data_IF_238646441538
#
_entry.id   IF_238646441538
#
_cell.length_a   1.000
_cell.length_b   1.000
_cell.length_c   1.000
_cell.angle_alpha   90.00
_cell.angle_beta   90.00
_cell.angle_gamma   90.00
#
_symmetry.space_group_name_H-M   'P 1'
#
loop_
_entity.id
_entity.type
_entity.pdbx_description
1 polymer ?
#
# COMPACT_ATOMS: atom_id res chain seq x y z
N UNK A 1 -32.93 11.39 -32.66
CA UNK A 1 -32.00 10.71 -31.45
C UNK A 1 -30.47 11.78 -31.45
N UNK A 2 -30.65 12.12 -30.24
CA UNK A 2 -29.42 13.54 -30.35
C UNK A 2 -27.99 12.89 -29.89
N UNK A 3 -27.31 13.35 -31.14
CA UNK A 3 -25.70 13.17 -31.16
C UNK A 3 -24.74 13.84 -30.39
N UNK A 4 -25.62 14.96 -29.50
CA UNK A 4 -25.08 15.32 -28.34
C UNK A 4 -24.77 14.31 -27.21
N UNK A 5 -25.75 13.78 -26.79
CA UNK A 5 -25.67 12.46 -25.64
C UNK A 5 -24.77 11.76 -25.77
N UNK A 6 -24.75 11.45 -26.61
CA UNK A 6 -23.64 10.11 -26.95
C UNK A 6 -22.26 10.82 -26.79
N UNK A 7 -22.14 11.70 -26.60
CA UNK A 7 -20.36 12.61 -26.84
C UNK A 7 -20.32 13.19 -25.69
N UNK A 8 -21.32 13.57 -24.69
CA UNK A 8 -21.47 13.85 -22.84
C UNK A 8 -21.11 12.66 -22.17
N UNK A 9 -22.01 11.37 -22.49
CA UNK A 9 -21.58 10.07 -21.70
C UNK A 9 -19.72 9.49 -21.94
N UNK A 10 -19.37 9.50 -22.95
CA UNK A 10 -17.88 8.93 -23.16
C UNK A 10 -17.29 9.84 -22.51
N UNK A 11 -17.26 11.51 -22.70
CA UNK A 11 -16.35 11.92 -22.16
C UNK A 11 -16.46 12.26 -20.21
N UNK A 12 -17.85 12.16 -19.66
CA UNK A 12 -18.20 11.52 -18.40
C UNK A 12 -17.24 10.38 -17.98
N UNK A 13 -17.41 9.72 -19.08
CA UNK A 13 -16.74 7.73 -18.79
C UNK A 13 -15.26 8.25 -18.63
N UNK A 14 -14.41 8.99 -19.63
CA UNK A 14 -13.19 8.75 -20.01
C UNK A 14 -12.82 9.91 -18.05
N UNK A 15 -13.48 11.22 -18.36
CA UNK A 15 -12.81 12.17 -17.15
C UNK A 15 -12.90 11.31 -15.71
N UNK A 16 -13.99 10.24 -15.80
CA UNK A 16 -13.96 9.58 -14.44
C UNK A 16 -12.78 8.52 -14.35
N UNK A 17 -12.01 7.68 -15.62
CA UNK A 17 -11.40 6.83 -15.52
C UNK A 17 -9.77 7.56 -15.33
N UNK A 18 -9.73 8.93 -15.87
CA UNK A 18 -8.24 9.49 -15.64
C UNK A 18 -8.39 9.91 -13.84
N UNK A 19 -9.40 10.31 -13.47
CA UNK A 19 -9.75 10.73 -12.44
C UNK A 19 -9.10 9.68 -11.21
N UNK A 20 -9.99 8.04 -11.63
CA UNK A 20 -9.50 6.83 -10.47
C UNK A 20 -8.30 6.80 -10.96
N UNK A 21 -7.68 6.60 -12.01
CA UNK A 21 -6.63 6.41 -12.24
C UNK A 21 -5.59 7.35 -11.83
N UNK A 22 -5.44 8.41 -11.87
CA UNK A 22 -4.71 9.57 -11.12
C UNK A 22 -5.23 9.56 -9.16
N UNK A 23 -6.16 8.96 -8.56
CA UNK A 23 -6.18 8.33 -6.95
C UNK A 23 -5.17 6.76 -6.83
N UNK A 24 -5.30 6.17 -7.43
CA UNK A 24 -4.69 4.97 -7.71
C UNK A 24 -3.10 4.75 -7.65
N UNK A 25 -2.47 6.24 -8.76
CA UNK A 25 -1.28 6.59 -8.62
C UNK A 25 -0.98 7.72 -7.56
N UNK A 26 -1.79 8.04 -6.86
CA UNK A 26 -1.03 8.58 -5.95
C UNK A 26 -1.36 7.57 -4.76
N UNK A 27 -2.28 7.22 -4.32
CA UNK A 27 -1.85 5.81 -2.85
C UNK A 27 -0.84 4.87 -3.63
N UNK A 28 -0.55 5.08 -4.94
CA UNK A 28 0.71 3.86 -4.99
C UNK A 28 2.05 4.40 -4.52
N UNK A 29 2.32 6.06 -4.52
CA UNK A 29 3.05 6.56 -4.79
C UNK A 29 3.27 6.90 -2.94
N UNK A 30 2.51 7.29 -2.56
CA UNK A 30 2.29 7.18 -0.94
C UNK A 30 2.99 6.03 -0.56
N UNK A 31 2.42 4.70 -0.65
CA UNK A 31 2.50 3.63 -0.50
C UNK A 31 4.36 2.94 -0.48
N UNK A 32 5.03 3.58 -1.60
CA UNK A 32 6.29 3.78 -2.06
C UNK A 32 7.08 4.38 -0.64
N UNK A 33 6.73 5.69 -0.60
CA UNK A 33 7.35 7.19 0.62
C UNK A 33 7.13 5.93 2.15
N UNK A 34 5.94 5.48 2.23
CA UNK A 34 5.49 5.01 3.23
C UNK A 34 6.54 3.52 3.38
N UNK A 35 6.94 2.86 2.63
CA UNK A 35 7.43 1.51 2.18
C UNK A 35 9.45 2.06 2.95
N UNK A 36 9.52 3.19 2.20
CA UNK A 36 10.68 3.69 2.65
C UNK A 36 10.58 4.08 4.18
N UNK A 37 9.98 5.06 4.50
CA UNK A 37 9.76 5.65 5.92
C UNK A 37 9.92 4.26 7.14
N UNK A 38 9.38 3.24 6.41
CA UNK A 38 9.42 2.07 7.18
C UNK A 38 10.69 1.25 7.37
N UNK A 39 11.38 1.38 6.31
CA UNK A 39 12.77 0.46 6.23
C UNK A 39 13.60 1.22 7.32
N UNK A 40 13.19 3.13 7.26
CA UNK A 40 14.15 3.54 8.36
C UNK A 40 13.93 3.65 9.40
N UNK A 41 12.81 3.20 10.01
CA UNK A 41 12.04 2.81 11.16
C UNK A 41 12.68 1.97 11.68
N UNK A 42 12.63 0.74 10.74
CA UNK A 42 13.19 -0.52 11.28
C UNK A 42 14.38 -0.46 12.05
N UNK A 43 15.21 0.61 10.60
CA UNK A 43 16.72 0.42 10.86
C UNK A 43 17.31 1.42 12.31
N UNK A 44 16.43 2.76 12.77
CA UNK A 44 16.32 3.30 14.09
C UNK A 44 15.98 2.72 15.16
N UNK A 45 14.36 1.44 14.99
CA UNK A 45 14.34 0.50 15.75
C UNK A 45 15.25 -0.47 16.05
N UNK A 46 16.03 -0.81 15.67
CA UNK A 46 17.32 -2.02 15.79
C UNK A 46 18.17 -1.47 16.28
N UNK A 47 18.86 -0.18 16.52
CA UNK A 47 19.51 0.45 17.08
C UNK A 47 19.48 1.26 18.60
N UNK A 48 18.12 1.41 18.91
CA UNK A 48 17.51 1.53 20.47
C UNK A 48 17.19 0.34 20.61
N UNK A 49 16.56 -0.97 20.01
CA UNK A 49 16.11 -2.22 20.49
C UNK A 49 14.71 -2.09 20.56
N UNK A 50 13.40 -2.55 20.26
CA UNK A 50 12.43 -2.91 20.63
C UNK A 50 12.25 -2.90 22.07
N UNK A 51 12.95 -3.95 22.71
CA UNK A 51 12.83 -3.73 24.41
C UNK A 51 12.56 -2.46 25.34
N UNK A 52 14.00 -1.60 24.43
CA UNK A 52 13.79 -0.86 25.79
C UNK A 52 13.00 0.61 25.13
N UNK A 53 12.45 0.39 23.81
CA UNK A 53 11.32 1.26 23.42
C UNK A 53 10.06 0.82 24.37
N UNK A 54 9.48 -0.81 24.47
CA UNK A 54 8.64 -1.16 24.90
C UNK A 54 8.50 -0.34 26.82
N UNK A 55 10.23 -0.43 27.55
CA UNK A 55 10.42 0.17 28.74
C UNK A 55 10.12 1.54 28.88
N UNK A 56 10.18 2.77 27.52
CA UNK A 56 9.96 3.77 27.58
C UNK A 56 8.89 4.05 27.28
N UNK A 57 7.82 3.49 26.27
CA UNK A 57 6.61 3.15 26.44
C UNK A 57 5.46 3.10 27.62
N UNK A 58 5.98 2.37 28.56
CA UNK A 58 5.36 1.78 30.03
C UNK A 58 5.56 3.06 30.86
N UNK A 59 6.50 3.87 30.28
CA UNK A 59 7.50 4.85 31.54
C UNK A 59 8.56 3.87 32.56
N UNK A 60 9.05 3.29 32.24
CA UNK A 60 9.99 2.66 33.17
C UNK A 60 11.14 3.44 33.07
N UNK A 61 11.41 3.62 31.73
CA UNK A 61 12.82 4.34 31.31
C UNK A 61 12.28 5.70 30.36
N UNK A 62 12.99 6.52 31.14
CA UNK A 62 12.95 8.40 30.23
C UNK A 62 13.72 8.16 29.29
N UNK A 63 12.66 8.24 28.11
CA UNK A 63 12.59 8.40 26.80
C UNK A 63 14.23 10.06 26.33
N UNK A 64 13.94 10.44 27.12
CA UNK A 64 15.67 11.53 26.78
C UNK A 64 16.50 11.23 27.01
N UNK A 65 16.95 9.87 27.53
CA UNK A 65 18.22 9.37 27.54
C UNK A 65 18.52 8.34 26.31
N UNK A 66 17.35 8.62 24.83
CA UNK A 66 17.73 8.42 23.81
C UNK A 66 17.52 9.47 22.81
N UNK A 67 17.63 10.12 22.95
CA UNK A 67 17.62 11.28 22.09
C UNK A 67 18.94 11.51 21.44
N UNK A 68 18.83 11.72 20.35
CA UNK A 68 18.10 12.27 18.65
C UNK A 68 17.04 10.95 18.62
N UNK A 69 17.32 10.12 18.73
CA UNK A 69 16.80 8.60 18.17
C UNK A 69 15.70 8.03 18.51
N UNK A 70 15.00 8.37 19.41
CA UNK A 70 13.64 8.59 20.06
C UNK A 70 12.67 9.50 19.39
N UNK A 71 13.12 10.41 19.62
CA UNK A 71 12.08 11.93 18.86
C UNK A 71 11.67 11.25 17.28
N UNK A 72 13.55 11.23 16.87
CA UNK A 72 13.43 10.87 14.89
C UNK A 72 12.76 9.48 14.68
N UNK A 73 12.31 8.58 15.85
CA UNK A 73 11.46 7.31 15.50
C UNK A 73 9.94 7.69 15.48
N UNK A 74 9.85 8.42 16.57
CA UNK A 74 7.83 9.00 16.67
C UNK A 74 7.71 9.61 15.73
N UNK A 75 8.43 10.72 15.23
CA UNK A 75 8.45 11.42 14.07
C UNK A 75 7.72 10.42 12.79
N UNK A 76 8.90 9.79 12.43
CA UNK A 76 8.76 8.52 11.36
C UNK A 76 7.30 7.95 11.42
N UNK A 77 7.21 7.60 12.62
CA UNK A 77 5.31 7.24 12.89
C UNK A 77 4.49 7.40 12.67
N UNK A 78 4.40 8.80 13.21
CA UNK A 78 3.38 9.85 13.11
C UNK A 78 2.81 10.25 11.36
N UNK A 79 4.01 10.39 10.84
CA UNK A 79 4.40 10.83 9.73
C UNK A 79 3.75 9.66 8.48
N UNK A 80 3.83 8.18 8.84
CA UNK A 80 3.08 7.15 8.56
C UNK A 80 1.43 6.81 8.42
N UNK A 81 1.53 7.20 9.75
CA UNK A 81 -0.20 7.34 10.25
C UNK A 81 -1.07 8.96 9.40
N UNK A 82 -0.08 9.53 9.29
CA UNK A 82 -0.60 10.72 8.18
C UNK A 82 -0.94 10.13 7.03
N UNK A 83 -0.11 9.55 6.53
CA UNK A 83 -0.17 8.87 5.11
C UNK A 83 -1.02 7.72 5.17
N UNK A 84 -1.23 7.13 5.79
CA UNK A 84 -2.05 5.98 5.92
C UNK A 84 -3.64 6.62 5.97
N UNK A 85 -3.58 7.62 6.89
CA UNK A 85 -5.22 8.37 6.83
C UNK A 85 -5.09 8.99 5.60
N UNK A 86 -4.44 9.76 4.63
CA UNK A 86 -4.31 9.75 3.54
C UNK A 86 -4.81 9.44 2.10
N UNK A 87 -4.04 7.84 2.74
CA UNK A 87 -4.63 7.06 1.81
C UNK A 87 -6.17 6.56 2.11
N UNK A 88 -6.34 6.38 3.14
CA UNK A 88 -7.99 6.11 3.49
C UNK A 88 -9.12 7.19 3.00
N UNK A 89 -8.15 8.73 3.22
CA UNK A 89 -8.98 9.29 2.78
C UNK A 89 -9.55 9.27 1.26
N UNK A 90 -8.09 8.80 0.58
CA UNK A 90 -8.61 9.00 -0.93
C UNK A 90 -8.90 7.55 -1.73
N UNK A 91 -9.27 6.58 -0.58
CA UNK A 91 -9.98 5.67 -1.16
C UNK A 91 -11.24 5.80 -0.28
N UNK A 92 -11.55 6.55 0.48
CA UNK A 92 -12.93 6.57 0.69
C UNK A 92 -14.14 7.61 -0.46
N UNK A 93 -13.25 8.26 -0.84
CA UNK A 93 -13.57 9.00 -2.12
C UNK A 93 -13.54 8.43 -3.64
N UNK A 94 -13.01 7.24 -3.25
CA UNK A 94 -13.20 5.88 -4.62
C UNK A 94 -14.36 5.66 -4.89
N UNK A 95 -15.32 5.78 -5.26
CA UNK A 95 -16.57 5.25 -5.66
C UNK A 95 -16.55 4.45 -6.42
N UNK A 96 -16.16 3.12 -6.54
CA UNK A 96 -15.68 1.99 -6.85
C UNK A 96 -16.51 1.85 -8.17
N UNK A 97 -16.51 2.27 -9.50
CA UNK A 97 -17.51 2.32 -10.61
C UNK A 97 -16.81 1.52 -11.52
N UNK A 98 -16.02 0.14 -10.93
CA UNK A 98 -16.18 -1.42 -11.62
C UNK A 98 -17.46 -1.58 -12.01
N UNK A 99 -17.46 -0.96 -13.86
CA UNK A 99 -18.84 -1.30 -14.31
C UNK A 99 -19.49 -2.72 -13.65
N UNK A 100 -20.20 -3.21 -12.73
CA UNK A 100 -21.25 -4.46 -12.94
C UNK A 100 -21.13 -4.78 -14.18
N UNK A 101 -20.39 -5.55 -14.98
CA UNK A 101 -20.45 -6.36 -16.40
C UNK A 101 -21.67 -7.24 -16.15
N UNK A 102 -22.38 -7.40 -16.38
CA UNK A 102 -23.75 -7.83 -16.73
C UNK A 102 -22.88 -8.99 -17.15
N UNK A 103 -22.64 -10.34 -16.50
CA UNK A 103 -22.42 -11.15 -17.22
C UNK A 103 -23.56 -12.03 -16.78
N UNK A 104 -24.52 -11.86 -18.19
CA UNK A 104 -24.86 -12.99 -18.53
C UNK A 104 -24.56 -13.64 -19.74
N UNK A 105 -24.89 -15.19 -19.87
CA UNK A 105 -23.22 -15.89 -20.80
C UNK A 105 -21.69 -16.72 -19.90
N UNK A 106 -22.15 -17.97 -19.56
CA UNK A 106 -21.62 -19.15 -19.69
C UNK A 106 -20.43 -18.64 -20.32
N UNK A 107 -19.13 -18.46 -19.17
CA UNK A 107 -17.53 -19.05 -19.52
C UNK A 107 -17.31 -19.48 -18.03
N UNK A 108 -16.99 -21.15 -18.39
CA UNK A 108 -16.42 -21.60 -17.26
C UNK A 108 -14.97 -21.56 -16.37
N UNK A 109 -14.76 -20.52 -15.29
CA UNK A 109 -13.83 -20.28 -15.18
C UNK A 109 -12.90 -21.66 -14.52
N UNK A 110 -12.04 -21.36 -15.28
CA UNK A 110 -10.80 -22.37 -14.68
C UNK A 110 -10.03 -22.10 -13.75
N UNK A 111 -10.01 -22.56 -12.65
CA UNK A 111 -9.25 -22.79 -11.93
C UNK A 111 -7.48 -23.05 -12.05
N UNK A 112 -6.93 -21.37 -12.12
CA UNK A 112 -5.58 -22.04 -12.37
C UNK A 112 -5.17 -21.95 -11.05
N UNK A 113 -4.86 -23.14 -10.57
CA UNK A 113 -3.78 -23.33 -9.01
C UNK A 113 -2.75 -22.81 -9.51
N UNK A 114 -2.08 -21.98 -8.77
CA UNK A 114 -0.23 -21.43 -8.53
C UNK A 114 0.26 -22.80 -8.20
N UNK A 115 0.77 -23.81 -8.95
CA UNK A 115 1.72 -24.67 -8.54
C UNK A 115 3.00 -24.04 -7.83
N UNK A 116 3.35 -24.16 -6.51
CA UNK A 116 4.65 -23.74 -6.86
C UNK A 116 5.65 -24.23 -6.96
N UNK A 117 6.82 -23.58 -7.82
CA UNK A 117 7.80 -24.02 -8.40
C UNK A 117 9.17 -24.23 -6.83
N UNK A 118 9.12 -25.56 -6.67
CA UNK A 118 10.41 -25.60 -6.13
C UNK A 118 11.49 -25.89 -6.48
N UNK A 119 12.73 -25.24 -6.28
CA UNK A 119 13.43 -25.38 -6.98
C UNK A 119 14.22 -26.40 -6.44
N UNK A 120 14.30 -27.19 -7.61
CA UNK A 120 15.50 -28.63 -7.58
C UNK A 120 17.05 -27.90 -7.67
N UNK A 121 17.71 -27.52 -6.89
CA UNK A 121 19.12 -27.86 -6.72
C UNK A 121 19.88 -29.30 -6.34
N UNK A 122 19.70 -29.93 -7.40
CA UNK A 122 20.91 -30.98 -7.41
C UNK A 122 22.04 -30.50 -8.28
N UNK A 123 22.94 -30.53 -7.74
CA UNK A 123 24.30 -30.31 -8.21
C UNK A 123 24.52 -32.01 -8.62
N UNK A 124 25.13 -32.15 -10.28
CA UNK A 124 25.91 -33.04 -10.72
C UNK A 124 27.02 -33.53 -10.00
N UNK A 125 27.10 -34.53 -9.94
CA UNK A 125 28.11 -35.37 -9.98
C UNK A 125 28.17 -36.45 -10.85
N UNK A 126 29.03 -35.49 -11.78
CA UNK A 126 29.41 -36.72 -12.83
C UNK A 126 30.31 -37.63 -12.65
N UNK A 127 30.37 -39.10 -13.04
CA UNK A 127 31.06 -40.21 -12.99
C UNK A 127 32.36 -40.62 -14.44
#
# INVERSE_FOLDING_TARGET
MDKSEGKDWFAKTLNNVTEETAKVYRISRLKLEMNSLNKTYNEKMHKISKRLLKLIEQGEIDGSLFEPEYTSLVQISEKMEEMESEIEAIKGNLKFGFGKKKTDDDEKIVDVKAETIENDDKKEENK
#
